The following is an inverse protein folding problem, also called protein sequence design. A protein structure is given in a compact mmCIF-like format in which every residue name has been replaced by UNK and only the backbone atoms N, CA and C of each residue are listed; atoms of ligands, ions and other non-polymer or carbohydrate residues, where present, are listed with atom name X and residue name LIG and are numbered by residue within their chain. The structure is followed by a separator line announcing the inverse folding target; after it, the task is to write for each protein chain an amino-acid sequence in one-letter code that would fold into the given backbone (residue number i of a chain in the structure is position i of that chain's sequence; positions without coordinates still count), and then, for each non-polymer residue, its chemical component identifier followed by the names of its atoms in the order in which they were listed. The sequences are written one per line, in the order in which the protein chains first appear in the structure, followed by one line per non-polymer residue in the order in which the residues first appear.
data_IF_670390050652
#
_entry.id   IF_670390050652
#
_cell.length_a   1.000
_cell.length_b   1.000
_cell.length_c   1.000
_cell.angle_alpha   90.00
_cell.angle_beta   90.00
_cell.angle_gamma   90.00
#
_symmetry.space_group_name_H-M   'P 1'
#
loop_
_entity.id
_entity.type
_entity.pdbx_description
1 polymer ?
#
# COMPACT_ATOMS: atom_id res chain seq x y z
N UNK A 1 16.46 7.55 -7.72
CA UNK A 1 15.68 6.96 -6.44
C UNK A 1 15.73 6.24 -5.11
N UNK A 2 16.00 7.18 -4.05
CA UNK A 2 16.01 6.31 -2.73
C UNK A 2 15.80 5.02 -2.46
N UNK A 3 16.03 3.77 -1.57
CA UNK A 3 14.66 2.78 -1.61
C UNK A 3 13.69 3.51 -0.28
N UNK A 4 13.72 4.11 0.40
CA UNK A 4 12.69 4.51 1.17
C UNK A 4 11.70 5.12 0.13
N UNK A 5 12.01 5.70 -0.89
CA UNK A 5 10.92 6.65 -1.41
C UNK A 5 10.29 5.18 -2.55
N UNK A 6 11.18 4.67 -3.10
CA UNK A 6 10.65 2.97 -3.76
C UNK A 6 10.09 2.32 -3.11
N UNK A 7 10.41 1.85 -1.47
CA UNK A 7 9.09 1.56 -0.68
C UNK A 7 8.09 2.24 -0.10
N UNK A 8 7.92 3.49 -0.49
CA UNK A 8 7.15 4.08 -0.06
C UNK A 8 5.74 3.96 -0.82
N UNK A 9 5.90 3.35 -1.98
CA UNK A 9 4.20 2.64 -2.23
C UNK A 9 3.79 1.29 -1.31
N UNK A 10 4.99 0.60 -0.97
CA UNK A 10 4.21 -0.64 -0.62
C UNK A 10 3.33 -0.19 1.06
N UNK A 11 4.53 0.59 1.37
CA UNK A 11 3.65 1.38 2.71
C UNK A 11 2.42 1.41 2.46
N UNK A 12 2.05 3.05 1.28
CA UNK A 12 0.89 3.16 1.28
C UNK A 12 -0.10 2.05 1.16
N UNK A 13 0.27 1.10 0.11
CA UNK A 13 -0.84 -0.25 0.06
C UNK A 13 -1.07 -0.96 1.49
N UNK A 14 -0.48 -0.98 2.29
CA UNK A 14 -0.59 -1.30 3.39
C UNK A 14 -1.66 -0.97 4.69
N UNK A 15 -1.50 0.54 4.25
CA UNK A 15 -2.64 1.55 4.66
C UNK A 15 -3.83 1.73 4.12
N UNK A 16 -3.91 1.02 2.86
CA UNK A 16 -5.39 1.35 1.84
C UNK A 16 -5.82 0.21 2.34
N UNK A 17 -5.01 -1.02 2.72
CA UNK A 17 -5.51 -2.61 3.21
C UNK A 17 -6.57 -2.38 4.63
N UNK A 18 -5.73 -1.94 5.67
CA UNK A 18 -5.84 -1.49 6.65
C UNK A 18 -7.23 -0.72 6.68
N UNK A 19 -6.96 0.30 6.06
CA UNK A 19 -8.51 0.86 6.04
C UNK A 19 -9.47 0.94 5.46
N UNK A 20 -9.12 -0.51 4.09
CA UNK A 20 -10.57 -0.96 3.78
C UNK A 20 -11.10 -2.31 4.66
N UNK A 21 -10.28 -2.62 5.02
CA UNK A 21 -10.51 -3.97 6.13
C UNK A 21 -11.65 -3.19 7.41
N UNK A 22 -10.93 -1.87 8.00
CA UNK A 22 -12.18 -1.01 8.71
C UNK A 22 -13.03 -0.85 8.10
N UNK A 23 -13.29 -0.60 6.70
CA UNK A 23 -14.64 0.25 6.47
C UNK A 23 -15.61 -1.12 6.30
N UNK A 24 -14.81 -2.18 6.24
CA UNK A 24 -15.53 -3.17 5.93
C UNK A 24 -15.93 -3.93 6.87
N UNK A 25 -15.42 -4.05 8.42
CA UNK A 25 -16.11 -4.08 9.23
C UNK A 25 -17.32 -3.28 9.65
N UNK A 26 -17.13 -1.73 9.75
CA UNK A 26 -17.60 -1.14 9.77
C UNK A 26 -19.31 -1.12 8.84
N UNK A 27 -19.61 -1.48 7.68
CA UNK A 27 -20.48 -2.21 6.32
C UNK A 27 -21.19 -3.59 7.54
N UNK A 28 -19.83 -4.27 8.11
CA UNK A 28 -20.75 -5.27 8.31
C UNK A 28 -21.90 -5.33 9.82
N UNK A 29 -21.18 -3.89 10.49
CA UNK A 29 -21.87 -3.78 12.02
C UNK A 29 -23.10 -3.16 11.70
N UNK A 30 -22.93 -2.25 10.28
CA UNK A 30 -24.16 -1.46 9.83
C UNK A 30 -25.34 -2.62 9.36
N UNK A 31 -24.78 -4.02 8.90
CA UNK A 31 -26.28 -4.67 9.20
C UNK A 31 -26.30 -5.02 9.71
N UNK A 32 -26.14 -5.15 11.26
CA UNK A 32 -26.73 -6.05 12.68
C UNK A 32 -28.15 -4.65 12.79
N UNK A 33 -28.82 -5.23 13.63
CA UNK A 33 -30.32 -4.47 13.41
C UNK A 33 -29.92 -3.74 15.42
N UNK A 34 -29.76 -2.82 15.08
CA UNK A 34 -30.04 -1.94 15.99
C UNK A 34 -31.79 -1.79 16.49
N UNK A 35 -32.40 -2.55 15.84
CA UNK A 35 -33.65 -2.26 16.64
C UNK A 35 -33.83 -1.90 17.89
N UNK A 36 -32.99 -3.09 18.74
CA UNK A 36 -32.96 -3.35 20.63
C UNK A 36 -32.31 -2.64 20.60
N UNK A 37 -31.63 -1.50 20.42
CA UNK A 37 -30.69 -0.71 21.30
C UNK A 37 -31.39 0.74 21.13
N UNK A 38 -31.97 0.91 20.85
CA UNK A 38 -32.69 2.17 20.16
C UNK A 38 -33.40 2.12 21.69
N UNK A 39 -33.70 1.02 22.29
CA UNK A 39 -34.56 1.25 23.86
C UNK A 39 -33.90 1.95 24.92
N UNK A 40 -32.26 1.45 24.59
CA UNK A 40 -31.43 2.40 25.64
C UNK A 40 -31.27 4.05 25.38
N UNK A 41 -32.25 4.75 25.20
CA UNK A 41 -31.69 6.15 24.57
C UNK A 41 -31.29 7.32 25.57
N UNK A 42 -30.34 6.34 26.02
CA UNK A 42 -29.46 7.10 27.60
C UNK A 42 -28.52 8.80 27.29
N UNK A 43 -29.02 9.36 26.31
CA UNK A 43 -28.32 10.62 25.91
C UNK A 43 -27.12 10.54 25.70
N UNK A 44 -26.21 9.48 25.21
CA UNK A 44 -25.00 9.19 24.92
C UNK A 44 -25.01 8.89 23.51
N UNK A 45 -24.65 9.12 22.42
CA UNK A 45 -24.36 9.60 21.51
C UNK A 45 -24.97 8.33 20.66
N UNK A 46 -25.77 8.70 19.73
CA UNK A 46 -26.22 7.61 18.55
C UNK A 46 -25.06 7.06 18.03
N UNK A 47 -24.80 5.70 18.05
CA UNK A 47 -23.78 4.67 17.32
C UNK A 47 -23.76 4.49 16.12
N UNK A 48 -24.94 4.74 15.43
CA UNK A 48 -24.94 4.34 13.82
C UNK A 48 -24.58 5.97 13.47
N UNK A 49 -24.81 6.88 14.36
CA UNK A 49 -24.45 8.39 13.83
C UNK A 49 -22.62 8.25 14.18
N UNK A 50 -22.34 7.95 15.27
CA UNK A 50 -20.55 6.94 15.47
C UNK A 50 -19.80 6.59 14.37
N UNK A 51 -20.64 5.69 14.13
CA UNK A 51 -20.65 4.70 12.93
C UNK A 51 -20.31 5.45 11.67
N UNK A 52 -21.01 6.46 11.18
CA UNK A 52 -21.62 6.80 10.18
C UNK A 52 -20.24 8.25 10.32
N UNK A 53 -19.94 8.85 11.13
CA UNK A 53 -18.92 10.00 10.70
C UNK A 53 -17.49 9.18 10.78
N UNK A 54 -17.19 8.62 11.23
CA UNK A 54 -15.54 7.39 11.62
C UNK A 54 -15.75 7.13 10.36
N UNK A 55 -16.57 6.33 9.35
CA UNK A 55 -16.53 5.95 7.92
C UNK A 55 -16.07 7.07 6.80
N UNK A 56 -17.06 8.25 7.42
CA UNK A 56 -16.37 9.73 6.65
C UNK A 56 -15.32 9.58 6.43
N UNK A 57 -14.85 9.43 7.92
CA UNK A 57 -13.19 10.14 7.82
C UNK A 57 -12.40 8.94 7.52
N UNK A 58 -12.45 7.59 7.24
CA UNK A 58 -11.90 6.90 6.72
C UNK A 58 -11.96 6.83 5.68
N UNK A 59 -13.29 7.15 4.91
CA UNK A 59 -13.26 7.23 3.35
C UNK A 59 -12.38 8.42 2.63
N UNK A 60 -12.66 9.39 3.15
CA UNK A 60 -11.60 10.55 2.88
C UNK A 60 -10.18 10.12 3.26
N UNK A 61 -9.46 9.44 4.27
CA UNK A 61 -8.66 9.14 4.60
C UNK A 61 -7.64 7.82 3.46
N UNK A 62 -9.09 6.78 3.02
CA UNK A 62 -8.64 6.24 2.02
C UNK A 62 -8.42 6.95 0.69
N UNK A 63 -9.10 7.26 0.26
CA UNK A 63 -9.17 8.60 -1.22
C UNK A 63 -7.71 9.27 -1.06
N UNK A 64 -7.50 10.01 -0.35
CA UNK A 64 -6.23 10.71 -0.21
C UNK A 64 -4.86 9.74 0.03
N UNK A 65 -5.19 8.32 0.68
CA UNK A 65 -3.89 7.53 0.09
C UNK A 65 -3.51 6.90 -0.57
N UNK A 66 -5.07 6.77 -1.76
CA UNK A 66 -4.86 5.99 -2.82
C UNK A 66 -4.23 6.86 -4.04
N UNK A 67 -4.84 8.78 -3.83
CA UNK A 67 -3.48 9.71 -4.45
C UNK A 67 -2.44 9.74 -4.73
N UNK A 68 -2.13 9.15 -3.11
CA UNK A 68 -0.54 9.36 -2.77
C UNK A 68 -0.29 7.84 -3.35
N UNK A 69 -0.57 6.83 -3.40
CA UNK A 69 -0.10 5.99 -3.89
C UNK A 69 -0.39 5.81 -5.92
N UNK A 70 -1.02 6.63 -6.66
CA UNK A 70 -1.11 6.61 -7.86
C UNK A 70 0.53 7.63 -8.27
N UNK A 71 0.43 8.94 -7.80
CA UNK A 71 1.30 9.75 -7.87
C UNK A 71 2.91 8.76 -7.96
N UNK A 72 2.93 7.68 -6.61
CA UNK A 72 4.14 6.87 -6.43
C UNK A 72 4.56 6.34 -7.24
N UNK A 73 3.29 5.25 -8.03
CA UNK A 73 3.37 4.33 -9.13
C UNK A 73 3.97 5.57 -10.30
N UNK A 74 3.38 6.58 -10.32
CA UNK A 74 4.12 7.39 -11.68
C UNK A 74 5.22 7.71 -11.19
N UNK A 75 6.25 8.58 -9.89
CA UNK A 75 7.18 8.30 -9.47
C UNK A 75 8.01 7.37 -10.22
N UNK A 76 7.87 6.29 -9.64
CA UNK A 76 8.57 5.17 -9.95
C UNK A 76 8.96 4.56 -11.15
N UNK A 77 7.66 4.29 -12.52
CA UNK A 77 7.63 4.69 -13.59
C UNK A 77 8.76 5.29 -14.68
N UNK A 78 8.42 6.38 -13.78
CA UNK A 78 9.29 7.43 -14.14
C UNK A 78 10.91 7.11 -14.34
N UNK A 79 11.11 6.47 -12.98
CA UNK A 79 12.38 6.25 -12.71
C UNK A 79 13.04 5.04 -13.37
N UNK A 80 11.68 4.25 -13.66
CA UNK A 80 12.19 2.51 -14.57
C UNK A 80 12.51 3.02 -15.80
N UNK A 81 11.69 4.21 -16.24
CA UNK A 81 11.75 4.52 -17.95
C UNK A 81 13.27 5.22 -18.21
N UNK A 82 14.33 5.49 -16.98
CA UNK A 82 15.57 5.81 -17.00
C UNK A 82 16.66 4.50 -17.40
N UNK A 83 16.10 3.66 -16.76
CA UNK A 83 16.94 2.76 -16.36
C UNK A 83 17.26 1.52 -17.73
N UNK A 84 18.25 1.38 -18.70
CA UNK A 84 18.90 1.41 -20.07
C UNK A 84 18.55 -0.29 -19.82
N UNK A 85 18.67 -0.93 -18.73
CA UNK A 85 18.43 -2.21 -18.98
C UNK A 85 16.96 -3.20 -18.67
N UNK A 86 16.70 -3.43 -19.80
CA UNK A 86 15.14 -3.94 -19.40
C UNK A 86 14.65 -5.38 -18.80
N UNK A 87 16.02 -5.98 -18.37
CA UNK A 87 15.89 -7.02 -17.17
C UNK A 87 15.89 -6.23 -16.19
N UNK A 88 16.41 -5.01 -15.88
CA UNK A 88 16.59 -4.72 -14.35
C UNK A 88 15.09 -3.92 -14.22
N UNK A 89 14.50 -3.45 -15.47
CA UNK A 89 13.68 -2.59 -15.52
C UNK A 89 12.23 -3.35 -15.03
N UNK A 90 12.15 -4.61 -15.61
CA UNK A 90 11.35 -5.53 -15.12
C UNK A 90 11.43 -5.96 -13.68
N UNK A 91 12.70 -6.41 -13.22
CA UNK A 91 12.88 -6.29 -11.93
C UNK A 91 12.61 -5.59 -10.85
N UNK A 92 12.73 -3.88 -10.96
CA UNK A 92 12.50 -2.84 -10.78
C UNK A 92 10.48 -3.11 -10.58
N UNK A 93 9.81 -3.34 -11.51
CA UNK A 93 8.44 -3.03 -11.60
C UNK A 93 7.80 -4.24 -10.53
N UNK A 94 8.48 -5.54 -10.86
CA UNK A 94 7.83 -6.61 -10.19
C UNK A 94 7.83 -6.43 -8.83
N UNK A 95 9.41 -5.94 -8.56
CA UNK A 95 9.35 -5.33 -6.66
C UNK A 95 8.40 -4.65 -5.78
N UNK A 96 9.14 -3.36 -6.63
CA UNK A 96 8.35 -2.11 -6.38
C UNK A 96 7.11 -1.75 -6.63
N UNK A 97 6.41 -2.16 -7.46
CA UNK A 97 5.11 -1.91 -7.83
C UNK A 97 4.42 -3.22 -7.70
N UNK A 98 4.45 -4.37 -8.53
CA UNK A 98 3.46 -5.52 -8.28
C UNK A 98 4.00 -6.17 -6.94
N UNK A 99 4.77 -5.90 -5.96
CA UNK A 99 5.28 -6.36 -4.61
C UNK A 99 5.63 -7.64 -4.43
N UNK A 100 6.56 -8.12 -5.44
CA UNK A 100 7.31 -9.69 -5.23
C UNK A 100 8.59 -9.40 -4.40
N UNK A 101 8.66 -10.45 -3.77
CA UNK A 101 10.05 -10.75 -3.10
C UNK A 101 11.11 -10.82 -4.10
N UNK A 102 12.42 -10.79 -3.70
CA UNK A 102 12.96 -11.09 -4.62
C UNK A 102 13.19 -12.03 -4.77
N UNK A 103 12.93 -13.38 -4.04
CA UNK A 103 12.57 -14.75 -3.98
C UNK A 103 12.03 -15.27 -5.40
N UNK A 104 10.68 -14.64 -5.14
CA UNK A 104 9.34 -14.67 -6.30
C UNK A 104 10.43 -14.82 -7.80
N UNK A 105 10.85 -13.28 -7.55
CA UNK A 105 11.27 -12.70 -9.15
C UNK A 105 12.92 -13.62 -9.24
N UNK A 106 13.29 -14.28 -8.67
CA UNK A 106 14.52 -15.27 -8.80
C UNK A 106 13.56 -16.55 -9.26
N UNK A 107 13.08 -16.91 -8.92
CA UNK A 107 12.39 -18.16 -9.32
C UNK A 107 11.60 -17.68 -10.67
N UNK A 108 10.80 -16.77 -11.03
CA UNK A 108 10.44 -16.51 -12.02
C UNK A 108 11.35 -16.23 -13.07
N UNK A 109 12.33 -15.42 -13.20
CA UNK A 109 13.85 -15.23 -14.12
C UNK A 109 14.78 -16.30 -14.07
N UNK A 110 14.67 -17.44 -13.39
CA UNK A 110 16.18 -18.74 -12.74
C UNK A 110 17.62 -17.52 -12.09
N UNK A 111 17.25 -16.88 -11.53
CA UNK A 111 18.17 -16.08 -10.52
C UNK A 111 17.94 -16.59 -9.46
N UNK A 112 19.24 -16.52 -8.56
CA UNK A 112 18.95 -16.53 -7.24
C UNK A 112 18.39 -15.14 -6.16
N UNK A 113 18.21 -14.85 -5.14
CA UNK A 113 17.31 -13.82 -4.98
C UNK A 113 18.70 -12.81 -4.85
N UNK A 114 19.69 -12.84 -4.12
CA UNK A 114 20.76 -12.29 -4.01
C UNK A 114 21.63 -11.55 -5.56
N UNK A 115 21.15 -12.25 -6.59
CA UNK A 115 21.54 -11.71 -7.81
C UNK A 115 20.47 -10.80 -8.17
N UNK A 116 19.35 -11.00 -7.88
CA UNK A 116 17.77 -10.09 -8.28
C UNK A 116 18.44 -8.72 -7.53
N UNK A 117 18.46 -8.66 -5.90
CA UNK A 117 18.69 -8.09 -4.97
C UNK A 117 20.10 -6.83 -5.60
N UNK A 118 21.28 -7.61 -6.12
CA UNK A 118 22.31 -6.86 -6.47
C UNK A 118 22.16 -5.84 -7.15
N UNK A 119 21.12 -6.72 -8.50
CA UNK A 119 21.05 -5.75 -10.01
C UNK A 119 20.45 -4.74 -9.66
N UNK A 120 19.12 -4.54 -8.72
CA UNK A 120 18.52 -4.14 -8.27
C UNK A 120 19.22 -2.43 -7.76
N UNK A 121 20.41 -2.69 -6.81
CA UNK A 121 21.08 -2.32 -5.35
C UNK A 121 21.66 -1.39 -6.37
N UNK A 122 22.35 -2.11 -7.89
CA UNK A 122 23.19 -1.45 -8.87
C UNK A 122 22.59 -0.16 -9.28
N UNK A 123 21.35 0.52 -9.42
CA UNK A 123 20.76 1.52 -9.59
C UNK A 123 19.93 2.29 -8.72
N UNK A 124 19.49 1.86 -7.00
CA UNK A 124 19.47 2.75 -6.24
C UNK A 124 20.60 3.64 -5.46
N UNK A 125 20.18 4.47 -5.50
CA UNK A 125 21.42 6.05 -5.12
C UNK A 125 21.02 5.69 -3.70
N UNK A 126 20.32 5.48 -2.70
CA UNK A 126 20.17 5.11 -1.23
C UNK A 126 21.12 3.84 -0.71
N UNK A 127 21.91 3.55 -0.46
CA UNK A 127 22.43 2.34 0.08
C UNK A 127 22.51 2.83 1.59
N UNK A 128 21.88 2.36 2.67
CA UNK A 128 21.82 2.43 3.67
C UNK A 128 23.39 2.16 4.57
N UNK A 129 23.96 0.95 3.92
CA UNK A 129 25.63 0.29 4.00
C UNK A 129 26.50 0.96 3.41
N UNK A 130 25.74 2.37 2.22
CA UNK A 130 26.69 2.67 1.80
C UNK A 130 27.44 3.64 2.79
N UNK A 131 28.85 3.64 2.78
CA UNK A 131 28.92 5.30 3.59
C UNK A 131 29.42 6.04 2.83
#
# INVERSE_FOLDING_TARGET
MTYRELYRYKDLRKDIETIEQELDLIGYLKGVDYSAARVSSGGVGDPVAALAAKREKLVNKLNAKKQEAQMQIIRIERFIDGIRDEEVQGFFREHFILLMTYEEIGQAHHYDRTTVSRKIRAYVTDCPQCP
#
